data_IF_102913299797
#
_entry.id   IF_102913299797
#
_cell.length_a   1.000
_cell.length_b   1.000
_cell.length_c   1.000
_cell.angle_alpha   90.00
_cell.angle_beta   90.00
_cell.angle_gamma   90.00
#
_symmetry.space_group_name_H-M   'P 1'
#
loop_
_entity.id
_entity.type
_entity.pdbx_description
1 polymer ?
#
# COMPACT_ATOMS: atom_id res chain seq x y z
N UNK A 1 -15.60 40.06 -112.26
CA UNK A 1 -15.91 39.50 -110.56
C UNK A 1 -14.90 39.47 -110.21
N UNK A 2 -14.65 39.96 -109.15
CA UNK A 2 -13.44 39.90 -108.12
C UNK A 2 -13.80 40.45 -106.72
N UNK A 3 -15.42 40.71 -106.33
CA UNK A 3 -15.48 41.13 -104.91
C UNK A 3 -16.12 40.19 -104.00
N UNK A 4 -15.94 39.11 -104.35
CA UNK A 4 -15.95 37.95 -103.56
C UNK A 4 -15.00 37.21 -102.48
N UNK A 5 -13.45 37.33 -103.55
CA UNK A 5 -12.59 36.82 -102.39
C UNK A 5 -11.74 37.79 -101.53
N UNK A 6 -12.17 39.22 -101.36
CA UNK A 6 -11.85 40.02 -100.54
C UNK A 6 -12.28 39.99 -99.13
N UNK A 7 -14.42 39.39 -98.69
CA UNK A 7 -14.56 39.32 -97.73
C UNK A 7 -14.24 37.64 -97.35
N UNK A 8 -14.07 37.03 -97.67
CA UNK A 8 -13.54 35.83 -97.28
C UNK A 8 -12.24 35.86 -96.72
N UNK A 9 -11.45 36.53 -97.21
CA UNK A 9 -9.89 36.73 -96.56
C UNK A 9 -10.06 37.61 -95.42
N UNK A 10 -11.18 38.68 -95.39
CA UNK A 10 -11.19 39.47 -94.01
C UNK A 10 -11.73 38.80 -92.78
N UNK A 11 -12.52 38.06 -93.17
CA UNK A 11 -13.31 36.96 -92.33
C UNK A 11 -12.71 35.86 -91.64
N UNK A 12 -11.65 35.44 -92.65
CA UNK A 12 -10.27 34.69 -92.00
C UNK A 12 -9.76 35.75 -91.41
N UNK A 13 -9.29 36.56 -91.01
CA UNK A 13 -8.55 37.57 -90.45
C UNK A 13 -9.12 37.78 -89.24
N UNK A 14 -10.45 38.70 -89.27
CA UNK A 14 -11.35 38.76 -88.21
C UNK A 14 -11.15 37.11 -87.20
N UNK A 15 -11.27 36.17 -87.62
CA UNK A 15 -11.75 34.46 -86.98
C UNK A 15 -9.94 34.34 -86.60
N UNK A 16 -9.06 34.53 -86.88
CA UNK A 16 -7.79 34.24 -86.60
C UNK A 16 -7.33 35.40 -85.14
N UNK A 17 -7.81 36.81 -85.72
CA UNK A 17 -8.14 37.60 -84.35
C UNK A 17 -8.71 37.50 -83.28
N UNK A 18 -9.75 36.85 -83.51
CA UNK A 18 -10.50 36.43 -82.62
C UNK A 18 -10.26 35.40 -81.76
N UNK A 19 -9.30 34.41 -82.43
CA UNK A 19 -8.93 33.24 -82.12
C UNK A 19 -7.40 33.92 -80.93
N UNK A 20 -6.53 34.64 -81.52
CA UNK A 20 -5.35 35.57 -80.94
C UNK A 20 -6.00 36.12 -79.71
N UNK A 21 -6.99 36.56 -79.83
CA UNK A 21 -7.62 37.35 -78.36
C UNK A 21 -8.21 36.30 -77.13
N UNK A 22 -8.58 35.69 -77.78
CA UNK A 22 -9.29 34.24 -77.37
C UNK A 22 -7.96 33.68 -75.90
N UNK A 23 -6.89 33.37 -77.19
CA UNK A 23 -5.97 32.71 -76.69
C UNK A 23 -4.92 33.80 -75.76
N UNK A 24 -5.02 35.28 -75.77
CA UNK A 24 -4.36 35.90 -74.88
C UNK A 24 -5.30 36.32 -73.74
N UNK A 25 -6.43 35.72 -73.64
CA UNK A 25 -6.95 35.69 -72.08
C UNK A 25 -5.94 35.52 -70.99
N UNK A 26 -5.75 36.31 -70.38
CA UNK A 26 -4.80 35.65 -69.59
C UNK A 26 -5.56 35.21 -68.52
N UNK A 27 -5.74 33.59 -68.92
CA UNK A 27 -6.58 32.90 -67.20
C UNK A 27 -5.61 32.96 -66.32
N UNK A 28 -6.60 33.90 -65.36
CA UNK A 28 -5.96 33.93 -64.32
C UNK A 28 -6.15 32.46 -63.41
N UNK A 29 -4.99 31.79 -63.27
CA UNK A 29 -4.76 30.57 -62.56
C UNK A 29 -5.36 31.54 -61.15
N UNK A 30 -6.22 31.14 -60.55
CA UNK A 30 -7.30 31.51 -59.14
C UNK A 30 -5.69 30.55 -58.37
N UNK A 31 -5.06 30.76 -57.46
CA UNK A 31 -3.86 30.73 -57.02
C UNK A 31 -4.72 30.55 -55.91
N UNK A 32 -5.51 28.77 -55.86
CA UNK A 32 -6.18 28.17 -54.87
C UNK A 32 -4.43 27.92 -53.71
N UNK A 33 -5.03 28.88 -52.45
CA UNK A 33 -3.77 28.54 -51.53
C UNK A 33 -4.06 27.63 -50.98
N UNK A 34 -3.32 26.70 -49.77
CA UNK A 34 -4.09 25.68 -48.87
C UNK A 34 -4.66 26.02 -48.22
N UNK A 35 -5.97 25.01 -48.73
CA UNK A 35 -7.02 25.46 -47.77
C UNK A 35 -7.02 24.78 -46.63
N UNK A 36 -7.39 25.55 -45.35
CA UNK A 36 -6.92 25.42 -44.24
C UNK A 36 -7.94 25.15 -43.33
N UNK A 37 -8.18 24.20 -42.71
CA UNK A 37 -8.55 23.43 -41.73
C UNK A 37 -9.43 24.55 -40.36
N UNK A 38 -10.54 24.64 -40.06
CA UNK A 38 -10.46 26.22 -39.17
C UNK A 38 -11.28 25.50 -38.09
N UNK A 39 -10.88 25.90 -36.88
CA UNK A 39 -11.72 26.00 -35.50
C UNK A 39 -12.52 27.06 -35.02
N UNK A 40 -13.60 27.14 -34.19
CA UNK A 40 -13.68 28.58 -33.73
C UNK A 40 -13.41 28.07 -32.16
N UNK A 41 -12.85 28.95 -31.66
CA UNK A 41 -12.36 29.06 -29.80
C UNK A 41 -13.82 29.21 -29.17
N UNK A 42 -13.87 28.17 -28.41
CA UNK A 42 -14.90 28.21 -27.48
C UNK A 42 -14.83 28.62 -26.17
N UNK A 43 -15.71 28.61 -25.55
CA UNK A 43 -15.69 28.96 -23.55
C UNK A 43 -16.42 27.96 -23.54
N UNK A 44 -15.76 27.20 -22.20
CA UNK A 44 -16.48 26.15 -21.47
C UNK A 44 -15.66 25.56 -20.47
N UNK A 45 -15.99 24.37 -19.52
CA UNK A 45 -15.13 23.79 -19.04
C UNK A 45 -14.16 23.34 -19.37
N UNK A 46 -13.30 22.61 -18.42
CA UNK A 46 -11.95 21.82 -18.56
C UNK A 46 -11.72 21.33 -17.51
N UNK A 47 -10.71 20.43 -17.50
CA UNK A 47 -10.54 19.77 -16.85
C UNK A 47 -9.17 18.71 -16.68
N UNK A 48 -8.23 18.96 -16.17
CA UNK A 48 -7.02 18.67 -16.03
C UNK A 48 -6.96 16.91 -15.44
N UNK A 49 -7.07 15.65 -15.41
CA UNK A 49 -6.53 14.37 -14.72
C UNK A 49 -5.43 13.64 -15.21
N UNK A 50 -5.18 12.89 -14.15
CA UNK A 50 -4.44 11.78 -14.22
C UNK A 50 -4.98 10.56 -14.34
N UNK A 51 -4.20 10.29 -15.40
CA UNK A 51 -5.10 8.90 -15.81
C UNK A 51 -3.69 7.66 -15.73
N UNK A 52 -4.09 6.71 -14.56
CA UNK A 52 -3.23 5.69 -13.86
C UNK A 52 -4.42 4.08 -14.01
N UNK A 53 -3.48 3.47 -13.54
CA UNK A 53 -3.79 2.22 -13.56
C UNK A 53 -3.69 1.34 -12.04
N UNK A 54 -4.73 0.94 -11.49
CA UNK A 54 -4.25 0.28 -9.79
C UNK A 54 -5.27 -0.97 -9.65
N UNK A 55 -5.29 -1.16 -8.35
CA UNK A 55 -6.24 -2.40 -7.75
C UNK A 55 -6.92 -1.66 -6.81
N UNK A 56 -7.53 -2.53 -6.52
CA UNK A 56 -8.80 -2.49 -5.37
C UNK A 56 -8.25 -3.41 -4.48
N UNK A 57 -8.38 -3.27 -3.23
CA UNK A 57 -8.38 -3.79 -2.16
C UNK A 57 -9.44 -3.49 -0.85
N UNK A 58 -9.79 -4.31 0.16
CA UNK A 58 -10.35 -4.13 1.06
C UNK A 58 -9.37 -3.06 2.14
N UNK A 59 -10.37 -1.76 2.98
CA UNK A 59 -9.75 -0.97 3.78
C UNK A 59 -8.23 -1.29 4.67
N UNK A 60 -9.37 -2.76 5.21
CA UNK A 60 -8.09 -3.33 6.55
C UNK A 60 -8.70 -4.88 6.01
N UNK A 61 -7.48 -5.63 5.42
CA UNK A 61 -7.42 -6.81 5.44
C UNK A 61 -6.12 -7.49 6.20
N UNK A 62 -6.28 -8.68 7.09
CA UNK A 62 -5.78 -9.13 8.22
C UNK A 62 -5.63 -10.58 7.60
N UNK A 63 -4.21 -10.98 7.62
CA UNK A 63 -3.71 -12.12 7.50
C UNK A 63 -3.51 -13.26 8.64
N UNK A 64 -4.39 -14.29 8.52
CA UNK A 64 -4.11 -14.92 9.53
C UNK A 64 -3.49 -16.05 9.24
N UNK A 65 -2.12 -16.40 10.58
CA UNK A 65 -1.53 -17.32 9.95
C UNK A 65 -1.05 -18.51 11.15
N UNK A 66 -0.23 -19.42 10.74
CA UNK A 66 -0.01 -20.39 12.27
C UNK A 66 1.29 -20.13 12.66
N UNK A 67 0.91 -20.03 14.55
CA UNK A 67 2.28 -19.26 15.04
C UNK A 67 2.99 -21.00 15.79
N UNK A 68 2.48 -22.20 15.34
CA UNK A 68 2.62 -22.97 15.23
C UNK A 68 2.68 -23.98 14.41
N UNK A 69 3.70 -25.58 14.06
CA UNK A 69 4.15 -26.50 13.34
C UNK A 69 3.01 -27.49 13.96
N UNK A 70 2.08 -28.09 12.64
CA UNK A 70 1.36 -29.14 12.45
C UNK A 70 0.84 -29.50 11.11
N UNK A 71 -0.05 -30.37 11.02
CA UNK A 71 -0.76 -30.69 10.87
C UNK A 71 -1.89 -30.12 10.54
N UNK A 72 -2.70 -29.63 9.66
CA UNK A 72 -4.31 -28.54 9.46
C UNK A 72 -5.01 -30.53 9.62
N UNK A 73 -5.52 -30.20 10.63
CA UNK A 73 -6.78 -31.58 11.09
C UNK A 73 -8.40 -30.61 10.70
N UNK A 74 -9.00 -29.66 10.22
CA UNK A 74 -10.04 -28.74 10.73
C UNK A 74 -10.26 -28.23 10.04
N UNK A 75 -10.53 -27.52 8.39
CA UNK A 75 -11.20 -26.03 8.71
C UNK A 75 -12.81 -25.85 8.25
N UNK A 76 -13.09 -25.32 8.99
CA UNK A 76 -14.06 -24.51 9.55
C UNK A 76 -15.09 -23.42 9.00
N UNK A 77 -14.17 -23.03 8.13
CA UNK A 77 -14.88 -21.72 6.70
C UNK A 77 -13.72 -21.32 5.61
N UNK A 78 -14.63 -21.35 4.76
CA UNK A 78 -14.58 -21.63 3.16
C UNK A 78 -14.27 -20.26 2.86
N UNK A 79 -14.11 -19.73 0.97
CA UNK A 79 -14.08 -18.59 0.58
C UNK A 79 -15.69 -17.82 1.18
N UNK A 80 -15.34 -16.97 1.08
CA UNK A 80 -16.73 -15.73 1.26
C UNK A 80 -17.80 -16.31 2.51
N UNK A 81 -16.82 -16.83 3.78
CA UNK A 81 -17.44 -17.04 4.59
C UNK A 81 -17.63 -15.95 5.77
N UNK A 82 -18.28 -15.53 5.98
CA UNK A 82 -18.74 -14.49 7.00
C UNK A 82 -17.75 -14.98 8.45
N UNK A 83 -17.17 -14.42 8.97
CA UNK A 83 -16.38 -14.36 10.31
C UNK A 83 -16.38 -14.06 11.75
N UNK A 84 -16.60 -14.06 12.53
CA UNK A 84 -16.79 -13.39 13.81
C UNK A 84 -15.27 -13.43 14.54
N UNK A 85 -14.76 -12.30 15.41
CA UNK A 85 -13.63 -12.09 16.19
C UNK A 85 -13.84 -13.42 17.23
N UNK A 86 -12.27 -14.06 17.61
CA UNK A 86 -12.44 -14.86 18.19
C UNK A 86 -13.16 -16.29 17.81
N UNK A 87 -13.92 -16.45 16.55
CA UNK A 87 -14.48 -17.65 16.36
C UNK A 87 -13.11 -18.30 15.51
N UNK A 88 -13.43 -19.79 15.90
CA UNK A 88 -12.58 -20.81 15.38
C UNK A 88 -12.86 -21.40 13.66
N UNK A 89 -11.55 -20.81 12.95
CA UNK A 89 -11.73 -21.24 11.61
C UNK A 89 -10.68 -21.96 10.75
N UNK A 90 -9.90 -22.60 11.75
CA UNK A 90 -9.30 -23.83 11.54
C UNK A 90 -8.75 -24.80 13.25
N UNK A 91 -7.96 -25.96 12.60
CA UNK A 91 -7.31 -26.15 13.96
C UNK A 91 -6.20 -27.03 13.96
N UNK A 92 -5.26 -27.13 13.90
CA UNK A 92 -3.88 -28.06 14.18
C UNK A 92 -4.08 -29.28 15.11
N UNK A 93 -3.60 -30.56 14.36
CA UNK A 93 -3.83 -31.49 15.32
C UNK A 93 -3.14 -31.27 16.93
N UNK A 94 -3.72 -31.36 17.40
CA UNK A 94 -3.69 -31.41 19.32
C UNK A 94 -3.18 -32.60 19.83
N UNK A 95 -2.78 -33.59 18.97
CA UNK A 95 -2.13 -34.63 19.56
C UNK A 95 -1.22 -34.67 20.38
N UNK A 96 -0.01 -33.89 19.33
CA UNK A 96 1.82 -34.17 20.13
C UNK A 96 1.34 -32.87 21.35
N UNK A 97 0.91 -31.88 20.91
CA UNK A 97 0.72 -30.72 21.72
C UNK A 97 0.20 -31.23 23.48
N UNK A 98 -1.02 -32.25 23.32
CA UNK A 98 -2.10 -32.61 24.28
C UNK A 98 -0.89 -33.76 25.19
N UNK A 99 -0.06 -34.32 24.84
CA UNK A 99 0.74 -35.25 25.44
C UNK A 99 2.07 -34.43 25.60
N UNK A 100 2.65 -33.01 25.43
CA UNK A 100 3.44 -32.49 25.90
C UNK A 100 2.47 -31.88 26.98
N UNK A 101 1.16 -30.93 26.86
CA UNK A 101 0.54 -30.96 28.46
C UNK A 101 0.46 -31.61 29.22
N UNK A 102 0.11 -33.29 28.90
CA UNK A 102 0.07 -34.50 29.62
C UNK A 102 1.50 -34.44 30.80
N UNK A 103 2.78 -34.58 29.77
CA UNK A 103 3.90 -34.57 30.91
C UNK A 103 4.50 -33.71 31.26
N UNK A 104 3.98 -31.92 31.03
CA UNK A 104 4.02 -31.20 31.78
C UNK A 104 3.34 -31.06 33.03
N UNK A 105 2.24 -31.65 32.87
CA UNK A 105 1.37 -31.46 34.38
C UNK A 105 1.69 -32.73 35.17
N UNK A 106 2.56 -33.76 34.85
CA UNK A 106 3.47 -34.85 35.49
C UNK A 106 4.50 -34.67 36.29
N UNK A 107 5.44 -33.91 35.63
CA UNK A 107 6.35 -33.22 36.21
C UNK A 107 5.98 -31.97 37.00
N UNK A 108 5.14 -31.37 36.59
CA UNK A 108 4.84 -30.65 37.89
C UNK A 108 4.04 -31.62 39.30
N UNK A 109 3.42 -32.34 38.88
CA UNK A 109 2.94 -33.06 40.32
C UNK A 109 3.63 -33.62 40.86
N UNK A 110 5.33 -34.70 40.44
CA UNK A 110 6.16 -34.76 41.13
C UNK A 110 7.29 -33.88 41.76
N UNK A 111 7.44 -32.90 40.96
CA UNK A 111 7.88 -31.18 41.97
C UNK A 111 6.72 -31.05 42.93
N UNK A 112 5.65 -30.96 43.08
CA UNK A 112 4.65 -30.79 43.92
C UNK A 112 4.83 -31.65 45.32
N UNK A 113 5.07 -32.86 44.72
CA UNK A 113 5.14 -34.27 45.68
C UNK A 113 6.96 -34.02 46.26
N UNK A 114 7.54 -34.09 45.75
CA UNK A 114 8.99 -33.53 46.46
C UNK A 114 8.35 -32.24 47.30
N UNK A 115 8.14 -30.97 47.15
CA UNK A 115 8.24 -29.72 47.95
C UNK A 115 7.45 -30.40 49.29
N UNK A 116 6.41 -31.25 49.20
CA UNK A 116 5.52 -31.89 50.30
C UNK A 116 6.29 -32.88 51.30
N UNK A 117 7.27 -33.58 50.32
CA UNK A 117 8.39 -34.20 51.39
C UNK A 117 9.31 -33.29 52.40
N UNK A 118 10.01 -31.88 51.49
CA UNK A 118 10.96 -31.10 52.29
C UNK A 118 9.92 -30.80 53.17
N UNK A 119 8.74 -30.05 53.21
CA UNK A 119 8.26 -29.44 54.15
C UNK A 119 7.88 -30.64 55.30
N UNK A 120 7.81 -32.07 54.91
CA UNK A 120 7.85 -33.17 56.09
C UNK A 120 9.00 -32.89 56.65
N UNK A 121 9.88 -32.86 56.24
CA UNK A 121 11.06 -33.22 56.90
C UNK A 121 11.80 -31.70 57.80
N UNK A 122 11.42 -30.36 57.20
CA UNK A 122 11.09 -29.38 57.64
C UNK A 122 10.95 -29.26 59.13
N UNK A 123 9.59 -30.02 59.18
CA UNK A 123 8.56 -30.03 60.36
C UNK A 123 9.07 -31.02 61.19
N UNK A 124 10.05 -32.15 61.29
CA UNK A 124 10.76 -33.04 62.04
C UNK A 124 11.84 -32.07 62.47
N UNK A 125 12.69 -31.17 61.69
CA UNK A 125 13.78 -30.64 62.29
C UNK A 125 13.49 -29.19 63.15
N UNK A 126 12.24 -28.80 62.87
CA UNK A 126 11.47 -28.29 63.62
C UNK A 126 11.25 -29.05 65.51
N UNK A 127 10.80 -29.93 64.92
CA UNK A 127 10.55 -30.85 66.31
C UNK A 127 11.82 -31.00 67.60
N UNK A 128 13.03 -31.25 66.21
CA UNK A 128 14.30 -31.16 66.93
C UNK A 128 15.20 -30.05 67.50
N UNK A 129 14.76 -29.24 67.11
CA UNK A 129 15.23 -27.47 68.04
C UNK A 129 14.55 -27.54 68.90
N UNK A 130 12.99 -28.12 69.01
CA UNK A 130 12.20 -27.86 69.95
C UNK A 130 12.64 -28.59 71.52
N UNK A 131 12.99 -30.05 70.77
CA UNK A 131 13.29 -31.00 72.15
C UNK A 131 15.27 -30.14 72.37
N UNK A 132 15.99 -30.00 71.84
CA UNK A 132 17.29 -29.88 72.01
C UNK A 132 16.90 -28.15 73.21
N UNK A 133 16.14 -27.80 73.10
CA UNK A 133 15.85 -26.16 73.82
C UNK A 133 15.20 -26.71 75.12
N UNK A 134 14.16 -27.65 74.95
CA UNK A 134 14.07 -28.43 76.38
C UNK A 134 15.35 -28.81 77.27
N UNK A 135 15.85 -29.73 76.78
CA UNK A 135 17.02 -30.06 76.83
C UNK A 135 18.00 -29.33 78.24
N UNK A 136 18.17 -28.23 77.23
CA UNK A 136 18.89 -26.84 77.65
C UNK A 136 18.59 -26.12 78.26
N UNK A 137 17.44 -26.05 78.49
CA UNK A 137 16.11 -25.58 79.72
C UNK A 137 16.62 -26.36 80.92
N UNK A 138 16.55 -28.08 81.14
CA UNK A 138 16.75 -28.64 81.99
C UNK A 138 18.27 -28.72 82.31
N UNK A 139 19.12 -28.67 81.56
CA UNK A 139 20.52 -27.93 82.20
C UNK A 139 20.83 -27.04 82.87
N UNK A 140 20.24 -25.95 82.14
CA UNK A 140 20.59 -24.66 82.96
C UNK A 140 19.73 -24.68 84.30
N UNK A 141 18.43 -24.93 84.64
CA UNK A 141 17.56 -25.19 86.07
C UNK A 141 18.99 -26.10 87.03
N UNK A 142 19.44 -26.97 86.25
CA UNK A 142 19.79 -28.47 87.25
C UNK A 142 21.68 -27.69 87.45
N UNK A 143 21.53 -26.96 87.01
CA UNK A 143 23.59 -25.89 87.11
C UNK A 143 22.85 -24.47 87.81
N UNK A 144 21.61 -24.37 87.72
CA UNK A 144 21.45 -23.00 89.16
C UNK A 144 21.32 -23.86 90.60
N UNK A 145 20.89 -24.52 90.63
CA UNK A 145 20.45 -25.38 91.38
C UNK A 145 21.87 -26.08 92.15
N UNK A 146 22.63 -26.27 91.43
CA UNK A 146 24.03 -27.23 91.89
C UNK A 146 25.01 -25.69 92.25
N UNK A 147 24.28 -24.40 91.37
CA UNK A 147 25.47 -23.10 92.05
C UNK A 147 24.85 -23.02 93.21
N UNK A 148 23.37 -23.09 93.62
CA UNK A 148 23.19 -22.27 95.12
C UNK A 148 23.54 -23.52 96.17
N UNK A 149 23.46 -24.58 95.49
CA UNK A 149 24.00 -25.78 96.62
C UNK A 149 25.57 -25.14 97.15
N UNK A 150 26.63 -25.00 95.85
CA UNK A 150 27.73 -24.95 96.40
C UNK A 150 28.12 -23.72 96.93
N UNK A 151 27.20 -22.60 97.48
CA UNK A 151 27.39 -21.28 97.93
C UNK A 151 27.03 -21.96 99.58
N UNK A 152 26.31 -22.79 99.66
CA UNK A 152 25.99 -23.13 100.97
C UNK A 152 26.75 -24.65 101.03
N UNK A 153 28.15 -24.72 100.86
CA UNK A 153 29.51 -25.80 100.67
C UNK A 153 28.60 -27.54 100.83
N UNK A 154 26.95 -27.89 99.96
CA UNK A 154 26.50 -29.05 100.22
C UNK A 154 26.94 -29.65 99.30
N UNK A 155 27.42 -29.02 97.90
CA UNK A 155 28.55 -29.89 97.06
C UNK A 155 29.74 -29.24 96.89
N UNK A 156 30.68 -30.30 95.92
CA UNK A 156 31.94 -30.12 95.72
C UNK A 156 32.17 -28.97 94.49
N UNK A 157 32.89 -28.44 94.16
CA UNK A 157 32.81 -27.88 93.26
C UNK A 157 33.08 -28.35 91.47
N UNK A 158 33.78 -29.55 91.62
CA UNK A 158 34.03 -30.73 90.62
C UNK A 158 32.21 -30.80 90.13
N UNK A 159 31.52 -30.76 91.10
CA UNK A 159 29.98 -31.18 90.43
C UNK A 159 29.52 -29.82 90.09
N UNK A 160 29.65 -28.90 90.68
CA UNK A 160 29.02 -27.11 89.16
C UNK A 160 29.88 -27.87 87.93
N UNK A 161 30.93 -28.13 87.81
CA UNK A 161 32.03 -28.21 86.78
C UNK A 161 31.32 -29.02 85.54
N UNK A 162 31.18 -30.50 86.18
CA UNK A 162 30.42 -31.15 85.52
C UNK A 162 28.50 -30.81 84.75
N UNK A 163 27.96 -29.72 85.59
CA UNK A 163 26.71 -29.14 84.93
C UNK A 163 27.12 -28.17 84.34
N UNK A 164 27.89 -27.23 84.51
CA UNK A 164 28.41 -25.97 83.51
C UNK A 164 28.73 -27.05 81.57
N UNK A 165 29.40 -28.50 82.07
CA UNK A 165 29.47 -28.92 80.94
C UNK A 165 28.70 -29.41 80.42
N UNK A 166 27.93 -30.17 81.26
CA UNK A 166 26.36 -30.29 80.86
C UNK A 166 25.78 -29.53 79.70
N UNK A 167 25.46 -28.18 80.02
CA UNK A 167 24.94 -26.94 79.68
C UNK A 167 25.47 -26.69 78.55
N UNK A 168 26.82 -26.34 78.54
CA UNK A 168 27.49 -26.16 77.29
C UNK A 168 27.04 -27.50 76.05
N UNK A 169 27.58 -28.30 76.54
CA UNK A 169 27.20 -29.39 75.87
C UNK A 169 25.59 -29.88 74.68
N UNK A 170 24.48 -29.02 75.81
CA UNK A 170 23.26 -29.04 75.28
C UNK A 170 23.04 -27.40 74.72
N UNK A 171 23.60 -26.69 74.74
CA UNK A 171 23.86 -25.59 73.83
C UNK A 171 24.40 -25.99 72.50
N UNK A 172 25.37 -26.54 72.07
CA UNK A 172 26.00 -26.99 71.04
C UNK A 172 24.90 -28.12 70.43
N UNK A 173 24.42 -28.71 71.25
CA UNK A 173 23.50 -29.41 70.63
C UNK A 173 21.87 -28.89 69.82
N UNK A 174 21.33 -27.81 70.79
CA UNK A 174 20.65 -26.52 70.12
C UNK A 174 21.20 -25.77 69.31
N UNK A 175 22.35 -25.42 68.94
CA UNK A 175 23.27 -24.40 67.35
C UNK A 175 23.34 -25.65 66.96
N UNK A 176 23.52 -26.92 66.73
CA UNK A 176 23.24 -28.06 65.86
C UNK A 176 22.07 -28.13 65.01
N UNK A 177 21.11 -28.46 65.70
CA UNK A 177 19.54 -28.75 65.48
C UNK A 177 19.48 -27.35 64.93
N UNK A 178 19.38 -26.33 65.26
CA UNK A 178 19.30 -24.79 64.34
C UNK A 178 19.83 -24.54 62.80
N UNK A 179 20.96 -25.31 62.97
CA UNK A 179 21.54 -25.55 61.55
C UNK A 179 21.30 -26.08 60.81
N UNK A 180 20.96 -27.30 61.34
CA UNK A 180 20.16 -28.32 60.66
C UNK A 180 18.44 -27.97 60.11
N UNK A 181 17.86 -27.06 60.70
CA UNK A 181 16.65 -26.70 60.68
C UNK A 181 16.65 -25.89 59.11
N UNK A 182 18.09 -24.63 59.34
CA UNK A 182 18.43 -23.84 58.25
C UNK A 182 18.67 -24.26 56.93
N UNK A 183 19.12 -25.75 57.00
CA UNK A 183 19.37 -26.97 56.22
C UNK A 183 17.74 -26.70 55.37
N UNK A 184 17.29 -27.35 55.81
CA UNK A 184 15.65 -28.07 55.60
C UNK A 184 14.97 -26.99 54.76
N UNK A 185 14.93 -25.57 56.02
CA UNK A 185 14.29 -24.04 55.38
C UNK A 185 15.19 -23.83 53.85
N UNK A 186 16.22 -23.96 53.46
CA UNK A 186 16.42 -23.86 52.17
C UNK A 186 16.24 -24.77 51.31
N UNK A 187 15.92 -25.97 51.96
CA UNK A 187 15.49 -27.28 50.87
C UNK A 187 14.27 -27.09 50.60
N UNK A 188 13.31 -26.91 51.42
CA UNK A 188 11.93 -26.31 50.86
C UNK A 188 11.89 -25.09 50.11
N UNK A 189 12.75 -23.90 50.31
CA UNK A 189 13.12 -22.99 49.30
C UNK A 189 13.35 -23.19 47.90
N UNK A 190 13.96 -24.10 48.03
CA UNK A 190 14.46 -24.81 46.15
C UNK A 190 13.44 -25.70 45.34
N UNK A 191 12.69 -25.95 46.62
CA UNK A 191 11.93 -27.13 46.10
C UNK A 191 10.46 -26.60 45.31
N UNK A 192 10.32 -25.50 46.41
CA UNK A 192 9.42 -24.60 46.10
C UNK A 192 9.92 -23.27 44.66
N UNK A 193 11.30 -23.35 43.91
CA UNK A 193 11.89 -22.39 42.70
C UNK A 193 11.07 -23.97 42.34
N UNK A 194 11.41 -25.19 42.61
CA UNK A 194 11.33 -26.34 41.30
C UNK A 194 10.09 -26.53 40.88
N UNK A 195 8.70 -25.91 41.80
CA UNK A 195 7.53 -26.22 41.36
C UNK A 195 7.06 -24.98 40.45
N UNK A 196 7.81 -24.01 40.77
CA UNK A 196 7.86 -22.35 40.18
C UNK A 196 8.09 -22.67 38.68
N UNK A 197 9.04 -23.32 38.74
CA UNK A 197 9.84 -23.88 37.17
C UNK A 197 8.69 -24.69 36.34
N UNK A 198 8.27 -25.89 37.01
CA UNK A 198 7.37 -26.38 36.39
C UNK A 198 6.38 -26.26 36.07
N UNK A 199 5.64 -25.16 36.84
CA UNK A 199 4.36 -24.56 36.52
C UNK A 199 4.56 -23.58 35.48
N UNK A 200 5.91 -23.21 35.41
CA UNK A 200 6.09 -22.01 34.06
C UNK A 200 6.21 -22.94 32.73
N UNK A 201 6.39 -24.45 32.70
CA UNK A 201 6.70 -25.14 31.67
C UNK A 201 4.97 -25.67 31.53
N UNK A 202 4.52 -25.86 31.84
CA UNK A 202 3.14 -26.33 32.25
C UNK A 202 2.10 -24.90 31.07
N UNK A 203 2.51 -24.04 31.72
CA UNK A 203 2.11 -22.48 31.23
C UNK A 203 2.23 -22.41 29.64
N UNK A 204 3.33 -23.11 29.77
CA UNK A 204 4.31 -22.91 28.26
C UNK A 204 3.13 -24.14 26.93
N UNK A 205 3.27 -25.01 27.70
CA UNK A 205 2.95 -26.05 27.06
C UNK A 205 1.41 -25.92 26.88
N UNK A 206 0.27 -25.57 27.33
CA UNK A 206 -1.39 -25.12 27.56
C UNK A 206 -0.67 -24.01 26.36
N UNK A 207 -0.27 -23.33 26.47
CA UNK A 207 -0.50 -21.62 25.27
C UNK A 207 -0.12 -22.45 23.84
N UNK A 208 1.14 -23.32 23.71
CA UNK A 208 1.21 -24.26 22.76
C UNK A 208 -0.01 -24.67 21.92
N UNK A 209 -0.55 -25.92 22.67
CA UNK A 209 -1.54 -26.08 22.79
C UNK A 209 -3.13 -25.12 22.26
N UNK A 210 -3.16 -23.84 22.82
CA UNK A 210 -4.24 -23.08 22.59
C UNK A 210 -3.77 -22.72 21.47
N UNK A 211 -2.48 -22.03 20.62
CA UNK A 211 -1.91 -21.58 19.14
C UNK A 211 -2.57 -22.41 18.57
N UNK A 212 -2.58 -24.47 18.71
CA UNK A 212 -3.48 -25.40 17.58
C UNK A 212 -4.67 -24.70 17.07
N UNK A 213 -5.20 -23.77 18.05
CA UNK A 213 -6.72 -23.57 17.51
C UNK A 213 -6.82 -22.26 16.75
N UNK A 214 -6.88 -21.76 15.50
CA UNK A 214 -6.51 -20.58 14.95
C UNK A 214 -7.82 -20.22 14.77
N UNK A 215 -7.91 -19.01 15.12
CA UNK A 215 -8.75 -17.79 15.24
C UNK A 215 -9.37 -16.83 14.38
N UNK A 216 -10.33 -16.03 14.07
CA UNK A 216 -9.96 -14.65 13.63
C UNK A 216 -9.60 -13.74 14.27
N UNK A 217 -8.85 -12.87 14.30
CA UNK A 217 -8.62 -11.72 15.08
C UNK A 217 -9.55 -10.47 14.91
N UNK A 218 -10.60 -10.49 13.97
CA UNK A 218 -11.66 -9.64 13.61
C UNK A 218 -12.44 -10.13 13.13
N UNK A 219 -14.01 -9.19 13.18
CA UNK A 219 -15.46 -9.38 11.89
C UNK A 219 -14.69 -9.60 10.81
N UNK A 220 -15.34 -9.91 9.49
CA UNK A 220 -14.95 -10.29 8.34
C UNK A 220 -15.60 -10.85 7.66
N UNK A 221 -15.00 -10.72 6.50
CA UNK A 221 -15.21 -11.85 5.48
C UNK A 221 -13.95 -12.70 5.10
N UNK A 222 -14.07 -13.88 4.56
CA UNK A 222 -12.64 -14.56 4.32
C UNK A 222 -12.24 -14.68 2.26
N UNK A 223 -11.28 -13.48 2.81
CA UNK A 223 -11.08 -13.19 0.91
C UNK A 223 -10.38 -14.46 0.36
N UNK A 224 -9.19 -15.16 1.22
CA UNK A 224 -8.67 -16.20 0.80
C UNK A 224 -8.70 -17.27 1.63
N UNK A 225 -8.26 -18.51 1.22
CA UNK A 225 -7.58 -19.62 1.97
C UNK A 225 -6.60 -20.57 1.18
N UNK A 226 -5.13 -20.41 1.87
CA UNK A 226 -4.03 -20.90 1.19
C UNK A 226 -3.54 -22.40 2.23
N UNK A 227 -4.49 -23.17 2.53
CA UNK A 227 -4.45 -23.94 3.21
C UNK A 227 -5.74 -24.91 3.04
N UNK A 228 -5.25 -26.46 3.11
CA UNK A 228 -6.39 -27.99 2.78
C UNK A 228 -6.30 -28.28 4.31
N UNK A 229 -6.89 -29.18 4.58
CA UNK A 229 -7.15 -30.45 5.48
C UNK A 229 -6.23 -31.33 5.24
N UNK A 230 -5.25 -31.85 6.14
CA UNK A 230 -4.09 -32.42 6.00
C UNK A 230 -2.81 -31.65 5.54
N UNK A 231 -3.13 -30.65 5.01
CA UNK A 231 -1.57 -30.46 4.92
C UNK A 231 -0.63 -29.68 6.33
N UNK A 232 0.65 -30.03 5.95
CA UNK A 232 1.67 -29.81 6.91
C UNK A 232 1.83 -28.53 6.97
N UNK A 233 1.79 -27.58 7.75
CA UNK A 233 2.20 -26.11 8.36
C UNK A 233 3.20 -26.46 9.51
N UNK A 234 4.33 -25.03 8.35
CA UNK A 234 6.02 -25.12 9.14
C UNK A 234 6.03 -23.71 9.74
N UNK A 235 5.91 -23.21 10.97
CA UNK A 235 6.27 -21.81 11.71
C UNK A 235 7.30 -21.21 11.74
N UNK A 236 8.05 -22.49 11.82
CA UNK A 236 9.73 -22.20 12.23
C UNK A 236 10.79 -21.20 11.41
N UNK A 237 10.74 -21.11 10.05
CA UNK A 237 11.02 -19.59 9.65
C UNK A 237 10.43 -18.76 9.15
N UNK A 238 9.11 -18.36 8.94
CA UNK A 238 7.77 -17.73 7.97
C UNK A 238 6.75 -18.18 8.81
N UNK A 239 6.01 -17.37 9.31
CA UNK A 239 4.76 -18.02 9.27
C UNK A 239 4.09 -17.89 8.22
N UNK A 240 3.28 -18.85 7.99
CA UNK A 240 2.48 -19.21 6.79
C UNK A 240 1.39 -18.50 6.78
N UNK A 241 0.89 -17.74 5.82
CA UNK A 241 -0.42 -17.24 5.78
C UNK A 241 -1.68 -17.80 4.97
N UNK A 242 -2.28 -18.86 6.23
CA UNK A 242 -3.32 -19.81 6.15
C UNK A 242 -4.38 -18.87 5.24
N UNK A 243 -5.23 -17.66 6.40
CA UNK A 243 -6.21 -17.26 5.55
C UNK A 243 -6.31 -15.48 5.31
N UNK A 244 -6.61 -15.29 4.49
CA UNK A 244 -6.72 -13.81 4.38
C UNK A 244 -8.35 -13.21 4.82
N UNK A 245 -8.30 -12.02 5.58
CA UNK A 245 -9.40 -11.82 6.00
C UNK A 245 -9.97 -10.52 5.91
N UNK A 246 -10.79 -9.44 4.99
CA UNK A 246 -11.58 -8.65 5.21
C UNK A 246 -12.43 -8.02 6.05
N UNK A 247 -11.68 -6.71 6.71
CA UNK A 247 -13.07 -6.55 8.04
C UNK A 247 -14.27 -6.08 7.27
N UNK A 248 -14.00 -4.62 6.30
CA UNK A 248 -15.48 -4.91 5.83
C UNK A 248 -15.38 -4.57 3.97
N UNK A 249 -16.40 -5.17 3.47
CA UNK A 249 -16.26 -4.95 1.88
C UNK A 249 -16.81 -3.81 1.12
N UNK A 250 -18.07 -2.88 2.47
CA UNK A 250 -18.34 -1.59 1.83
C UNK A 250 -17.18 -1.09 1.76
N UNK A 251 -16.42 -1.03 2.65
CA UNK A 251 -15.00 0.02 2.26
C UNK A 251 -13.96 -0.27 1.58
N UNK A 252 -13.74 0.35 0.55
CA UNK A 252 -12.50 -0.64 -0.48
C UNK A 252 -11.65 0.54 -0.17
N UNK A 253 -10.53 0.38 -0.68
CA UNK A 253 -9.30 1.09 -1.53
C UNK A 253 -8.88 0.86 -2.79
N UNK A 254 -8.52 1.84 -3.71
CA UNK A 254 -8.18 1.78 -4.73
C UNK A 254 -6.51 2.19 -4.76
N UNK A 255 -5.67 1.73 -5.02
CA UNK A 255 -4.26 1.68 -4.74
C UNK A 255 -3.58 2.11 -6.42
N UNK A 256 -3.51 3.47 -6.74
CA UNK A 256 -3.37 3.69 -8.09
C UNK A 256 -2.16 3.91 -8.43
N UNK A 257 -1.14 3.38 -9.50
CA UNK A 257 -0.20 3.49 -9.63
C UNK A 257 0.25 4.77 -10.51
N UNK A 258 0.72 5.94 -10.11
CA UNK A 258 0.89 7.06 -10.66
C UNK A 258 2.03 6.98 -11.21
N UNK A 259 2.84 7.97 -12.21
CA UNK A 259 4.08 7.81 -12.85
C UNK A 259 4.58 9.16 -12.27
N UNK A 260 6.10 9.42 -12.17
CA UNK A 260 7.08 10.62 -11.32
C UNK A 260 6.57 11.40 -12.21
N UNK A 261 6.07 11.45 -13.07
CA UNK A 261 5.93 13.15 -14.14
C UNK A 261 4.78 13.57 -14.16
N UNK A 262 3.26 12.84 -13.20
CA UNK A 262 2.35 13.29 -13.04
C UNK A 262 2.04 13.46 -11.53
N UNK A 263 2.78 12.69 -10.36
CA UNK A 263 2.65 12.56 -9.03
C UNK A 263 2.51 13.91 -8.43
N UNK A 264 3.42 14.94 -8.82
CA UNK A 264 3.59 16.17 -8.80
C UNK A 264 2.26 17.15 -8.65
N UNK A 265 1.09 16.74 -9.72
CA UNK A 265 0.01 17.09 -9.76
C UNK A 265 -1.11 16.62 -8.76
N UNK A 266 -1.19 15.63 -8.21
CA UNK A 266 -1.80 14.78 -7.14
C UNK A 266 -2.45 15.47 -6.16
N UNK A 267 -3.15 15.63 -5.45
CA UNK A 267 -3.02 15.99 -4.17
C UNK A 267 -4.57 15.16 -3.35
N UNK A 268 -3.96 15.41 -1.73
CA UNK A 268 -5.12 14.62 -1.17
C UNK A 268 -6.40 15.35 -1.09
N UNK A 269 -7.30 14.86 -0.35
CA UNK A 269 -8.66 15.04 -1.02
C UNK A 269 -9.37 15.01 -2.56
N UNK A 270 -8.58 15.42 -3.75
CA UNK A 270 -9.08 15.38 -5.08
C UNK A 270 -10.12 13.97 -5.30
N UNK A 271 -11.11 14.11 -6.25
CA UNK A 271 -11.69 13.34 -6.39
C UNK A 271 -11.18 12.71 -7.71
N UNK A 272 -11.71 11.30 -7.53
CA UNK A 272 -11.34 10.12 -8.60
C UNK A 272 -12.54 9.97 -9.24
N UNK A 273 -12.50 9.58 -10.39
CA UNK A 273 -13.50 8.60 -11.13
C UNK A 273 -12.49 7.79 -11.93
N UNK A 274 -13.40 6.23 -11.34
CA UNK A 274 -12.66 5.05 -11.89
C UNK A 274 -13.80 4.11 -12.75
N UNK A 275 -13.15 3.33 -13.89
CA UNK A 275 -14.30 2.10 -14.29
C UNK A 275 -13.15 0.93 -14.18
N UNK A 276 -13.94 -0.36 -13.50
CA UNK A 276 -13.56 -1.70 -13.53
C UNK A 276 -14.01 -2.53 -14.57
N UNK A 277 -13.08 -3.31 -15.09
CA UNK A 277 -13.48 -3.93 -16.60
C UNK A 277 -14.23 -5.35 -16.43
N UNK A 278 -14.36 -5.53 -14.97
CA UNK A 278 -16.07 -6.31 -14.76
C UNK A 278 -16.75 -5.70 -14.92
N UNK A 279 -17.04 -4.19 -14.80
CA UNK A 279 -18.35 -3.55 -14.81
C UNK A 279 -18.31 -2.49 -15.91
N UNK A 280 -18.02 -2.36 -17.69
CA UNK A 280 -18.24 -2.07 -18.62
C UNK A 280 -19.31 -0.88 -18.75
N UNK A 281 -19.18 0.34 -18.31
CA UNK A 281 -19.86 1.35 -18.56
C UNK A 281 -20.41 1.98 -17.08
N UNK A 282 -20.23 1.48 -16.01
CA UNK A 282 -20.57 1.81 -14.82
C UNK A 282 -18.84 2.43 -14.29
N UNK A 283 -19.81 4.19 -13.77
CA UNK A 283 -18.61 4.39 -13.23
C UNK A 283 -18.81 4.48 -11.96
N UNK A 284 -17.53 4.51 -11.22
CA UNK A 284 -17.67 4.99 -9.50
C UNK A 284 -16.74 5.82 -9.22
N UNK A 285 -16.94 6.58 -7.98
CA UNK A 285 -16.52 7.61 -7.32
C UNK A 285 -15.38 7.36 -6.17
N UNK A 286 -14.19 7.87 -5.84
CA UNK A 286 -13.20 7.42 -5.09
C UNK A 286 -12.80 8.94 -4.92
N UNK A 287 -12.19 9.16 -3.66
CA UNK A 287 -11.44 10.37 -2.79
C UNK A 287 -10.03 9.85 -2.62
N UNK A 288 -8.80 10.61 -2.98
CA UNK A 288 -7.75 10.66 -2.72
C UNK A 288 -7.22 10.95 -1.34
N UNK A 289 -7.04 9.77 -0.76
CA UNK A 289 -6.62 9.74 1.11
C UNK A 289 -5.33 10.35 1.24
N UNK A 290 -4.38 9.40 0.60
CA UNK A 290 -3.08 9.23 0.40
C UNK A 290 -2.11 9.37 -0.97
N UNK A 291 -0.81 10.03 -0.57
CA UNK A 291 -0.17 9.85 -1.84
C UNK A 291 1.28 9.18 -0.95
N UNK A 292 1.67 8.10 -1.11
CA UNK A 292 2.44 7.62 -0.21
C UNK A 292 3.85 7.58 -1.09
N UNK A 293 5.24 8.45 -0.44
CA UNK A 293 6.12 9.17 -0.44
C UNK A 293 7.68 7.90 -0.95
N UNK A 294 7.38 6.64 -0.73
CA UNK A 294 8.19 5.44 -1.41
C UNK A 294 7.73 5.31 -2.82
N UNK A 295 8.53 5.37 -3.77
CA UNK A 295 8.32 4.86 -4.85
C UNK A 295 8.39 3.61 -5.29
N UNK A 296 7.40 3.24 -6.06
CA UNK A 296 7.83 1.90 -6.58
C UNK A 296 8.61 1.55 -7.51
N UNK A 297 9.59 1.01 -8.02
CA UNK A 297 10.45 0.58 -9.52
C UNK A 297 9.88 -0.99 -10.16
N UNK A 298 9.23 -0.87 -11.06
CA UNK A 298 9.02 -1.70 -11.77
C UNK A 298 9.40 -1.41 -12.91
N UNK A 299 10.35 -2.66 -13.75
CA UNK A 299 10.36 -2.67 -14.96
C UNK A 299 11.39 -1.24 -15.37
N UNK A 300 12.15 -0.51 -15.12
CA UNK A 300 12.97 0.71 -14.67
C UNK A 300 12.16 2.02 -14.82
N UNK A 301 10.42 1.60 -14.09
CA UNK A 301 9.39 2.55 -14.67
C UNK A 301 9.13 3.56 -13.40
N UNK A 302 9.50 4.57 -12.71
CA UNK A 302 9.62 4.72 -11.06
C UNK A 302 7.83 5.26 -10.71
N UNK A 303 7.14 4.55 -10.24
CA UNK A 303 5.95 5.32 -9.81
C UNK A 303 5.29 5.27 -8.21
N UNK A 304 4.55 5.84 -7.90
CA UNK A 304 3.93 6.16 -6.87
C UNK A 304 2.58 5.84 -6.38
N UNK A 305 2.35 5.28 -5.11
CA UNK A 305 1.06 4.81 -4.96
C UNK A 305 0.41 5.67 -4.39
N UNK A 306 -0.89 5.97 -4.64
CA UNK A 306 -1.97 7.08 -4.74
C UNK A 306 -3.29 6.51 -4.12
N UNK A 307 -3.38 6.24 -2.43
CA UNK A 307 -4.59 5.59 -2.32
C UNK A 307 -5.97 6.51 -2.53
N UNK A 308 -6.67 5.91 -3.11
CA UNK A 308 -8.00 6.41 -2.67
C UNK A 308 -9.17 5.83 -1.62
N UNK A 309 -9.92 6.01 -1.16
CA UNK A 309 -11.06 5.32 -0.39
C UNK A 309 -12.46 5.45 -1.57
N UNK A 310 -13.00 4.41 -1.28
CA UNK A 310 -13.94 4.03 -1.85
C UNK A 310 -15.28 3.47 -2.06
N UNK A 311 -16.59 4.06 -1.66
CA UNK A 311 -17.53 2.89 -1.10
C UNK A 311 -18.32 2.01 -2.02
N UNK A 312 -18.46 1.18 -1.54
CA UNK A 312 -18.97 -0.34 -1.97
C UNK A 312 -20.39 -0.84 -1.32
N UNK A 313 -21.43 -0.02 -1.46
CA UNK A 313 -22.52 -0.25 -0.86
C UNK A 313 -23.29 -1.56 -1.20
N UNK A 314 -23.14 -2.11 -2.60
CA UNK A 314 -23.59 -2.97 -3.39
C UNK A 314 -22.63 -4.28 -3.60
N UNK A 315 -21.53 -4.15 -2.86
CA UNK A 315 -20.87 -5.59 -3.01
C UNK A 315 -20.12 -5.75 -3.96
N UNK A 316 -20.62 -4.89 -5.13
CA UNK A 316 -20.17 -5.05 -6.34
C UNK A 316 -18.73 -4.82 -6.58
N UNK A 317 -17.54 -4.04 -6.01
CA UNK A 317 -16.42 -4.24 -6.27
C UNK A 317 -15.27 -5.63 -5.33
N UNK A 318 -14.66 -6.11 -6.06
CA UNK A 318 -14.02 -7.24 -5.18
C UNK A 318 -12.66 -6.44 -5.14
N UNK A 319 -11.83 -7.04 -3.96
CA UNK A 319 -10.49 -7.00 -3.66
C UNK A 319 -9.88 -7.94 -5.06
N UNK A 320 -8.85 -7.56 -5.20
CA UNK A 320 -8.42 -7.43 -6.71
C UNK A 320 -8.62 -7.16 -8.10
N UNK A 321 -9.59 -6.59 -8.05
CA UNK A 321 -10.08 -6.23 -9.73
C UNK A 321 -9.28 -4.64 -9.59
N UNK A 322 -9.10 -5.07 -11.29
CA UNK A 322 -8.60 -3.66 -11.91
C UNK A 322 -8.98 -2.46 -12.55
N UNK A 323 -8.51 -1.46 -11.58
CA UNK A 323 -9.23 -0.42 -12.04
C UNK A 323 -8.96 0.98 -13.32
N UNK A 324 -8.35 1.11 -13.77
CA UNK A 324 -8.38 2.39 -14.79
C UNK A 324 -9.58 3.55 -14.23
N UNK A 325 -8.54 4.45 -13.52
CA UNK A 325 -8.41 5.27 -12.76
C UNK A 325 -8.21 7.09 -13.50
N UNK A 326 -9.04 7.74 -13.32
CA UNK A 326 -9.04 9.40 -13.25
C UNK A 326 -8.87 10.11 -12.34
N UNK A 327 -7.74 10.62 -12.22
CA UNK A 327 -7.62 11.86 -11.03
C UNK A 327 -7.91 13.19 -11.09
N UNK A 328 -8.99 14.00 -11.15
CA UNK A 328 -9.02 15.04 -11.42
C UNK A 328 -8.27 15.93 -10.62
N UNK A 329 -7.19 16.46 -10.87
CA UNK A 329 -6.18 17.50 -10.51
C UNK A 329 -6.78 19.24 -10.54
N UNK A 330 -7.50 19.20 -11.75
CA UNK A 330 -7.83 21.07 -12.35
C UNK A 330 -8.80 20.89 -12.75
N UNK A 331 -10.24 21.48 -12.12
CA UNK A 331 -10.92 22.02 -12.40
C UNK A 331 -11.37 23.52 -12.97
N UNK A 332 -11.55 23.86 -14.43
CA UNK A 332 -12.24 25.13 -14.54
C UNK A 332 -13.25 25.38 -15.44
N UNK A 333 -14.28 26.17 -14.80
CA UNK A 333 -15.29 25.81 -15.34
C UNK A 333 -15.63 26.70 -17.05
N UNK A 334 -15.28 27.91 -16.99
CA UNK A 334 -15.31 28.52 -18.05
C UNK A 334 -13.75 29.50 -18.48
N UNK A 335 -13.10 28.74 -19.16
CA UNK A 335 -11.86 28.93 -19.79
C UNK A 335 -11.97 29.14 -21.49
N UNK A 336 -11.32 29.70 -22.32
CA UNK A 336 -11.17 29.95 -23.52
C UNK A 336 -10.23 28.21 -23.60
N UNK A 337 -10.98 27.72 -24.60
CA UNK A 337 -10.48 25.63 -24.72
C UNK A 337 -9.54 26.44 -26.28
N UNK A 338 -8.07 25.85 -26.09
CA UNK A 338 -7.37 25.59 -27.32
C UNK A 338 -6.97 24.28 -27.77
N UNK A 339 -7.71 23.97 -29.17
CA UNK A 339 -7.52 22.67 -29.70
C UNK A 339 -6.29 22.59 -29.36
N UNK A 340 -5.80 21.40 -29.14
CA UNK A 340 -4.08 21.16 -29.22
C UNK A 340 -3.61 21.00 -30.30
N UNK A 341 -4.18 20.90 -31.36
CA UNK A 341 -3.69 20.22 -33.01
C UNK A 341 -3.48 21.57 -33.63
N UNK A 342 -4.66 22.99 -33.00
CA UNK A 342 -3.70 24.00 -33.43
C UNK A 342 -2.53 24.61 -32.83
N UNK A 343 -2.33 24.53 -31.45
CA UNK A 343 -1.02 24.42 -30.93
C UNK A 343 0.39 23.76 -31.76
N UNK A 344 0.13 22.31 -32.56
CA UNK A 344 1.43 21.53 -33.07
C UNK A 344 1.06 22.45 -34.94
N UNK A 345 0.45 22.88 -35.09
CA UNK A 345 0.25 23.39 -36.66
C UNK A 345 1.50 24.19 -37.02
N UNK A 346 2.14 23.85 -38.16
CA UNK A 346 3.29 24.63 -38.38
C UNK A 346 2.88 25.00 -39.88
N UNK A 347 2.47 26.89 -40.22
CA UNK A 347 2.62 26.77 -42.07
C UNK A 347 3.83 26.20 -42.74
N UNK A 348 3.44 26.02 -43.86
CA UNK A 348 4.58 25.74 -45.03
C UNK A 348 4.49 26.52 -45.89
N UNK A 349 5.97 27.20 -46.14
CA UNK A 349 5.58 28.51 -47.88
C UNK A 349 5.03 27.45 -48.49
N UNK A 350 4.43 27.99 -50.02
CA UNK A 350 4.47 27.41 -50.82
C UNK A 350 5.58 26.54 -51.75
N UNK A 351 6.79 26.52 -51.54
CA UNK A 351 7.61 25.51 -51.51
C UNK A 351 8.28 24.63 -50.81
N UNK A 352 7.46 24.66 -49.98
CA UNK A 352 7.19 23.49 -48.54
C UNK A 352 8.44 24.08 -47.99
N UNK A 353 8.80 25.17 -47.57
CA UNK A 353 9.99 25.47 -46.01
C UNK A 353 9.05 25.80 -45.05
N UNK A 354 9.44 25.72 -44.24
CA UNK A 354 8.39 26.09 -42.69
C UNK A 354 8.95 27.25 -42.74
N UNK A 355 8.17 28.21 -42.22
CA UNK A 355 8.36 29.80 -42.18
C UNK A 355 8.83 30.14 -40.91
N UNK A 356 10.32 30.56 -41.44
CA UNK A 356 11.42 30.84 -40.40
C UNK A 356 10.52 31.81 -39.54
N UNK A 357 10.07 31.74 -38.21
CA UNK A 357 9.63 32.84 -37.73
C UNK A 357 10.96 33.71 -36.52
N UNK A 358 10.94 34.78 -37.02
CA UNK A 358 11.57 35.46 -36.28
C UNK A 358 10.97 35.53 -34.29
N UNK A 359 11.89 35.03 -33.02
CA UNK A 359 11.48 34.99 -32.19
C UNK A 359 11.51 36.22 -31.26
N UNK A 360 10.24 37.35 -31.96
CA UNK A 360 9.78 38.79 -31.21
C UNK A 360 9.39 38.32 -29.49
N UNK A 361 10.14 38.86 -28.81
CA UNK A 361 9.93 38.93 -27.08
C UNK A 361 9.33 37.90 -26.62
N UNK A 362 10.08 37.56 -25.46
CA UNK A 362 9.68 36.66 -24.51
C UNK A 362 8.66 37.33 -23.58
N UNK A 363 7.41 37.46 -23.61
CA UNK A 363 6.04 37.86 -23.28
C UNK A 363 6.50 37.05 -21.54
N UNK A 364 6.86 37.68 -20.51
CA UNK A 364 7.23 37.51 -18.89
C UNK A 364 5.21 37.33 -18.63
N UNK A 365 4.89 36.43 -17.89
CA UNK A 365 3.58 35.73 -17.38
C UNK A 365 3.55 34.45 -16.84
N UNK A 366 2.25 34.04 -16.40
CA UNK A 366 2.11 32.85 -15.85
C UNK A 366 1.87 31.77 -16.52
N UNK A 367 2.14 30.79 -17.19
CA UNK A 367 1.69 29.64 -18.12
C UNK A 367 3.03 29.18 -19.13
N UNK A 368 2.91 28.01 -19.79
CA UNK A 368 3.13 28.13 -20.91
C UNK A 368 3.56 28.59 -21.96
N UNK A 369 4.61 29.22 -22.52
CA UNK A 369 4.14 30.19 -23.78
C UNK A 369 3.79 29.00 -24.83
N UNK A 370 2.90 29.61 -25.77
CA UNK A 370 2.54 28.78 -26.63
C UNK A 370 2.07 29.67 -28.12
N UNK A 371 2.07 29.29 -29.25
CA UNK A 371 1.84 30.00 -30.47
C UNK A 371 0.56 29.72 -31.44
N UNK A 372 -0.42 30.48 -31.67
CA UNK A 372 -1.33 29.21 -32.95
C UNK A 372 -1.66 30.39 -33.70
N UNK A 373 -2.21 29.89 -34.97
CA UNK A 373 -2.12 30.60 -36.17
C UNK A 373 -3.76 30.81 -36.82
N UNK A 374 -3.49 31.94 -36.96
CA UNK A 374 -5.16 32.23 -37.39
C UNK A 374 -5.16 33.03 -38.78
N UNK A 375 -6.21 33.06 -39.80
CA UNK A 375 -6.52 33.17 -41.06
C UNK A 375 -6.37 35.12 -41.20
N UNK A 376 -5.57 35.47 -41.54
CA UNK A 376 -5.63 37.28 -41.78
C UNK A 376 -5.04 37.31 -43.00
N UNK A 377 -6.52 37.76 -44.02
CA UNK A 377 -6.24 38.19 -45.24
C UNK A 377 -5.89 36.96 -45.83
N UNK A 378 -6.47 35.63 -45.57
CA UNK A 378 -5.88 34.65 -46.48
C UNK A 378 -4.72 34.05 -46.21
N UNK A 379 -3.90 34.81 -45.23
CA UNK A 379 -2.29 34.26 -45.22
C UNK A 379 -2.44 33.83 -43.80
N UNK A 380 -1.22 32.22 -43.69
CA UNK A 380 -1.44 32.21 -41.77
C UNK A 380 -1.10 33.51 -40.92
N UNK A 381 -0.91 34.00 -40.33
CA UNK A 381 -0.47 35.19 -39.05
C UNK A 381 -0.57 34.36 -37.84
N UNK A 382 0.74 34.39 -37.14
CA UNK A 382 1.14 33.67 -35.51
C UNK A 382 0.45 34.94 -34.88
N UNK A 383 -0.11 34.29 -33.68
CA UNK A 383 -0.40 35.06 -32.74
C UNK A 383 0.00 34.17 -31.46
N UNK A 384 0.69 34.65 -30.61
CA UNK A 384 1.69 34.23 -29.13
C UNK A 384 0.23 34.42 -27.99
N UNK A 385 0.20 33.24 -27.26
CA UNK A 385 -0.49 33.13 -26.58
C UNK A 385 0.17 32.07 -25.09
N UNK A 386 -0.63 32.12 -23.95
CA UNK A 386 -0.07 31.47 -22.78
C UNK A 386 -1.27 30.90 -22.47
N UNK A 387 -0.66 29.37 -22.07
CA UNK A 387 -1.37 28.16 -22.05
C UNK A 387 -0.91 28.00 -20.91
N UNK A 388 -2.17 27.61 -20.35
CA UNK A 388 -2.39 27.20 -18.71
C UNK A 388 -2.92 25.48 -18.66
N UNK A 389 -4.00 25.40 -17.90
CA UNK A 389 -4.41 23.43 -18.35
C UNK A 389 -4.82 23.13 -19.14
N UNK A 390 -4.20 21.55 -19.36
CA UNK A 390 -4.67 20.87 -20.37
C UNK A 390 -5.34 19.07 -20.36
N UNK A 391 -6.57 19.71 -21.31
CA UNK A 391 -7.04 17.94 -21.02
C UNK A 391 -6.63 16.84 -22.04
N UNK A 392 -5.34 17.10 -22.85
CA UNK A 392 -4.57 16.12 -23.19
C UNK A 392 -5.26 16.49 -24.77
N UNK A 393 -6.99 17.32 -25.28
CA UNK A 393 -7.22 17.40 -26.40
C UNK A 393 -7.58 18.66 -26.54
N UNK A 394 -7.77 19.56 -25.79
CA UNK A 394 -7.53 21.16 -25.98
C UNK A 394 -6.98 21.72 -24.40
N UNK A 395 -6.18 22.95 -24.44
CA UNK A 395 -5.22 23.80 -23.02
C UNK A 395 -6.24 24.86 -23.76
N UNK A 396 -5.95 25.34 -21.63
CA UNK A 396 -6.82 26.57 -21.35
C UNK A 396 -5.88 27.55 -21.74
N UNK A 397 -6.37 28.83 -22.76
CA UNK A 397 -5.73 29.68 -22.49
C UNK A 397 -5.55 31.27 -22.07
N UNK A 398 -4.87 31.32 -20.99
CA UNK A 398 -4.40 32.03 -20.12
C UNK A 398 -4.56 33.73 -20.45
N UNK A 399 -3.45 34.29 -21.37
CA UNK A 399 -3.64 35.40 -21.97
C UNK A 399 -3.15 35.07 -23.55
N UNK A 400 -3.93 36.53 -24.42
CA UNK A 400 -3.00 36.31 -25.77
C UNK A 400 -5.03 36.98 -26.22
N UNK A 401 -4.08 37.50 -27.75
CA UNK A 401 -5.37 38.79 -28.34
C UNK A 401 -6.68 37.96 -29.20
N UNK A 402 -7.11 36.49 -28.43
CA UNK A 402 -7.94 35.94 -29.03
C UNK A 402 -9.40 35.57 -28.16
N UNK A 403 -10.58 35.91 -28.85
CA UNK A 403 -11.46 35.61 -28.51
C UNK A 403 -12.70 34.76 -29.11
N UNK A 404 -13.37 34.38 -27.46
CA UNK A 404 -14.66 33.36 -28.47
C UNK A 404 -15.24 33.60 -29.79
N UNK A 405 -15.15 32.62 -30.54
CA UNK A 405 -15.87 33.05 -31.54
C UNK A 405 -15.09 32.64 -32.46
N UNK A 406 -13.63 33.59 -32.54
CA UNK A 406 -12.53 33.68 -33.66
C UNK A 406 -12.00 31.90 -34.13
N UNK A 407 -12.00 32.07 -35.20
CA UNK A 407 -11.37 30.99 -36.46
C UNK A 407 -9.96 30.74 -36.06
N UNK A 408 -9.37 29.85 -35.54
CA UNK A 408 -8.00 29.38 -35.82
C UNK A 408 -7.54 28.13 -36.63
N UNK A 409 -6.43 28.14 -37.18
CA UNK A 409 -6.09 26.92 -37.92
C UNK A 409 -5.46 25.93 -37.31
N UNK A 410 -6.56 24.79 -37.21
CA UNK A 410 -5.90 23.25 -36.55
C UNK A 410 -4.92 22.60 -37.81
N UNK A 411 -4.92 22.79 -39.06
CA UNK A 411 -4.28 22.39 -40.06
C UNK A 411 -4.55 22.59 -41.60
N UNK A 412 -3.78 21.51 -42.56
CA UNK A 412 -3.94 22.11 -43.78
C UNK A 412 -5.37 20.42 -44.31
N UNK A 413 -6.35 21.27 -45.86
CA UNK A 413 -6.71 20.00 -45.70
C UNK A 413 -6.26 19.13 -46.48
N UNK A 414 -6.48 17.48 -46.72
CA UNK A 414 -5.28 16.50 -47.34
C UNK A 414 -5.91 17.04 -48.97
N UNK A 415 -6.52 17.50 -49.13
CA UNK A 415 -7.30 17.14 -50.64
C UNK A 415 -6.42 18.21 -51.20
N UNK A 416 -5.65 19.62 -50.53
CA UNK A 416 -4.88 20.67 -51.08
C UNK A 416 -3.48 19.92 -51.32
N UNK A 417 -2.80 19.12 -50.60
CA UNK A 417 -1.67 18.19 -50.30
C UNK A 417 -1.47 17.87 -51.64
N UNK A 418 -2.40 16.66 -52.05
CA UNK A 418 -2.23 15.95 -53.09
C UNK A 418 -2.21 16.52 -54.56
N UNK A 419 -2.15 17.96 -54.49
CA UNK A 419 -2.29 18.99 -55.80
C UNK A 419 -1.22 19.38 -55.68
N UNK A 420 -0.01 19.80 -54.53
CA UNK A 420 1.14 20.32 -55.42
C UNK A 420 2.21 19.43 -55.33
N UNK A 421 1.99 18.20 -55.36
CA UNK A 421 3.30 16.82 -55.03
C UNK A 421 2.74 16.26 -56.31
N UNK A 422 2.47 16.66 -57.64
CA UNK A 422 2.87 16.16 -58.66
C UNK A 422 3.96 16.71 -59.59
N UNK A 423 5.07 16.28 -59.59
CA UNK A 423 5.87 16.87 -60.27
C UNK A 423 5.88 16.61 -62.18
N UNK A 424 5.58 17.78 -62.44
CA UNK A 424 5.52 18.27 -64.17
C UNK A 424 6.98 17.01 -65.18
N UNK A 425 6.50 16.27 -65.56
CA UNK A 425 7.21 15.04 -66.03
C UNK A 425 7.22 15.81 -67.23
N UNK A 426 8.41 16.02 -68.60
CA UNK A 426 8.29 16.67 -69.51
C UNK A 426 8.17 15.25 -70.30
N UNK A 427 7.08 15.27 -71.32
CA UNK A 427 7.50 14.15 -72.28
C UNK A 427 8.61 14.57 -73.42
N UNK A 428 9.09 13.04 -73.12
CA UNK A 428 10.83 12.89 -74.01
C UNK A 428 10.63 12.56 -75.22
N UNK A 429 10.13 12.98 -75.99
CA UNK A 429 10.64 12.28 -77.26
C UNK A 429 11.69 11.66 -77.21
N UNK A 430 11.79 9.86 -77.90
CA UNK A 430 12.92 9.94 -78.60
C UNK A 430 13.08 8.45 -78.71
N UNK A 431 12.94 8.05 -80.16
CA UNK A 431 13.72 6.78 -80.77
C UNK A 431 14.11 5.96 -80.02
#
# INVERSE_FOLDING_TARGET
>A
MPQRRTWTLLALVLLAVGVLLYAWQPWKKAESGPQYRLAKLERGPLSAAVTASGTLSALITVQVGSQVSGQIKEIRVDFNSEVKKDQVIARLDPETFDSRVAQAEADLKAAESAAEVARGNLAVRQAEVGKARIALDDANRNLERKRALVKQNFISAAELDTAQAAVDTAREQLNLAQADLAVAQAQVGSARAQVAQRQAGLKQARLDLDRTIIRSPVDGVVISRNVDVGQTVAASFQAPVLFTIARDLRQMEVNVAVDEADVGRVATGQKMRFSVDAFPGERFMGQVTQIRKAPITSNNVVTYSVMARVENPDLKLLPGMTASARILTEERKDVLKLPNEALRFRPVQADGTPIKLEVRGREEGPGIPGRVWVLKEGKPAPINVRLGVSDGKATEMLKGELQAGREIILGVEEASLNKAAKPNRPFGMGM
#
